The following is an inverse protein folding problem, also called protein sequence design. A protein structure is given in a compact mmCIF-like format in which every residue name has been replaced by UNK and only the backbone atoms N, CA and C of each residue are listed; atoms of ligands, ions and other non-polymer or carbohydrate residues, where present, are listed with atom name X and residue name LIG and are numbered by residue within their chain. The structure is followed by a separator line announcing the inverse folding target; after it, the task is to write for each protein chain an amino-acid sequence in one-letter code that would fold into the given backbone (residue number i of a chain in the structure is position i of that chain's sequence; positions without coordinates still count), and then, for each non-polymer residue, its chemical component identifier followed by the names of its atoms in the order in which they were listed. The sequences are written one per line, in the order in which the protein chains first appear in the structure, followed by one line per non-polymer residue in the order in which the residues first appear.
data_IF_667351663117
#
_entry.id   IF_667351663117
#
_cell.length_a   1.000
_cell.length_b   1.000
_cell.length_c   1.000
_cell.angle_alpha   90.00
_cell.angle_beta   90.00
_cell.angle_gamma   90.00
#
_symmetry.space_group_name_H-M   'P 1'
#
loop_
_entity.id
_entity.type
_entity.pdbx_description
1 polymer ?
#
# COMPACT_ATOMS: atom_id res chain seq x y z
N UNK A 1 13.46 11.42 2.90
CA UNK A 1 13.24 11.10 1.26
C UNK A 1 13.32 10.99 0.26
N UNK A 2 14.05 11.16 -0.76
CA UNK A 2 14.91 12.11 -1.70
C UNK A 2 13.76 11.33 -3.18
N UNK A 3 13.75 10.11 -2.69
CA UNK A 3 12.83 8.96 -4.39
C UNK A 3 12.01 8.10 -4.04
N UNK A 4 10.89 8.20 -4.88
CA UNK A 4 9.37 7.07 -4.33
C UNK A 4 9.42 6.73 -5.81
N UNK A 5 10.01 5.07 -6.32
CA UNK A 5 9.72 4.42 -7.35
C UNK A 5 8.49 3.15 -6.98
N UNK A 6 7.39 4.03 -7.90
CA UNK A 6 6.22 2.73 -7.74
C UNK A 6 6.22 1.97 -9.22
N UNK A 7 6.10 1.04 -9.24
CA UNK A 7 5.84 -0.35 -10.76
C UNK A 7 4.75 -1.26 -10.04
N UNK A 8 4.34 -1.19 -11.34
CA UNK A 8 3.24 -2.10 -11.64
C UNK A 8 3.67 -3.21 -12.06
N UNK A 9 3.71 -4.36 -11.42
CA UNK A 9 4.33 -6.03 -11.91
C UNK A 9 3.34 -6.33 -13.01
N UNK A 10 2.15 -6.27 -12.51
CA UNK A 10 1.30 -6.48 -14.09
C UNK A 10 0.09 -5.41 -14.05
N UNK A 11 0.69 -4.62 -14.93
CA UNK A 11 -0.25 -4.20 -15.62
C UNK A 11 -1.65 -3.92 -16.12
N UNK A 12 -2.15 -5.58 -16.28
CA UNK A 12 -3.54 -5.87 -16.73
C UNK A 12 -4.32 -5.88 -15.82
N UNK A 13 -3.66 -6.09 -14.37
CA UNK A 13 -4.68 -6.07 -13.06
C UNK A 13 -4.55 -4.72 -12.34
N UNK A 14 -3.22 -4.05 -12.45
CA UNK A 14 -2.78 -2.78 -11.53
C UNK A 14 -2.23 -1.93 -12.36
N UNK A 15 -2.34 -0.58 -12.29
CA UNK A 15 -1.95 0.68 -13.08
C UNK A 15 -1.73 1.53 -11.92
N UNK A 16 -0.24 2.05 -11.84
CA UNK A 16 -0.12 3.01 -11.00
C UNK A 16 -0.16 4.36 -11.99
N UNK A 17 -1.00 4.93 -12.13
CA UNK A 17 -1.39 6.27 -13.16
C UNK A 17 -0.45 7.14 -12.59
N UNK A 18 0.05 7.78 -10.93
CA UNK A 18 0.37 8.53 -10.68
C UNK A 18 1.12 8.19 -9.88
N UNK A 19 2.98 8.15 -9.44
CA UNK A 19 3.32 8.17 -8.45
C UNK A 19 4.38 9.63 -8.13
N UNK A 20 3.75 10.16 -6.93
CA UNK A 20 4.61 11.02 -7.22
C UNK A 20 4.93 11.91 -6.02
N UNK A 21 6.44 11.69 -4.87
CA UNK A 21 6.75 11.93 -4.07
C UNK A 21 7.46 13.65 -4.23
N UNK A 22 6.89 14.41 -3.21
CA UNK A 22 6.70 15.98 -3.47
C UNK A 22 7.11 16.46 -2.04
N UNK A 23 8.12 16.87 -1.62
CA UNK A 23 8.40 17.68 -0.25
C UNK A 23 8.02 19.01 0.11
N UNK A 24 6.97 19.88 0.85
CA UNK A 24 6.36 20.56 1.08
C UNK A 24 7.38 21.44 2.08
N UNK A 25 7.84 20.60 2.99
CA UNK A 25 8.53 21.72 3.89
C UNK A 25 9.70 19.95 4.65
N UNK A 26 11.16 21.13 5.27
CA UNK A 26 12.07 19.89 5.25
C UNK A 26 11.41 18.93 6.43
N UNK A 27 10.27 18.91 6.76
CA UNK A 27 9.80 17.42 8.11
C UNK A 27 8.45 17.22 7.37
N UNK A 28 8.17 17.71 6.05
CA UNK A 28 7.00 17.08 5.30
C UNK A 28 7.20 16.70 4.00
N UNK A 29 6.94 15.46 3.72
CA UNK A 29 6.98 14.95 2.74
C UNK A 29 5.78 14.50 2.00
N UNK A 30 5.02 14.47 1.18
CA UNK A 30 4.00 13.94 0.65
C UNK A 30 3.69 13.19 -0.43
N UNK A 31 4.01 11.36 -0.31
CA UNK A 31 3.89 11.10 -1.55
C UNK A 31 1.94 10.62 -2.32
N UNK A 32 1.91 11.59 -3.39
CA UNK A 32 0.96 11.08 -3.96
C UNK A 32 0.81 9.85 -4.82
N UNK A 33 0.32 8.89 -4.34
CA UNK A 33 -0.60 7.70 -5.41
C UNK A 33 -1.70 7.06 -5.75
N UNK A 34 -1.41 7.29 -7.00
CA UNK A 34 -2.91 7.25 -7.69
C UNK A 34 -2.94 5.41 -8.50
N UNK A 35 -3.71 4.76 -8.12
CA UNK A 35 -3.80 3.24 -8.62
C UNK A 35 -5.41 3.06 -8.87
N UNK A 36 -5.42 2.45 -10.41
CA UNK A 36 -6.41 1.76 -10.90
C UNK A 36 -6.52 0.53 -10.94
N UNK A 37 -7.04 0.19 -10.17
CA UNK A 37 -7.53 -1.27 -10.21
C UNK A 37 -8.49 -1.98 -11.83
N UNK A 38 -8.07 -2.75 -12.51
CA UNK A 38 -8.34 -3.15 -14.00
C UNK A 38 -9.67 -4.37 -13.96
N UNK A 39 -9.66 -5.02 -12.73
CA UNK A 39 -10.08 -6.36 -12.50
C UNK A 39 -10.62 -6.48 -11.25
N UNK A 40 -11.93 -6.42 -10.84
CA UNK A 40 -12.42 -7.28 -9.75
C UNK A 40 -11.66 -8.24 -8.78
N UNK A 41 -11.49 -7.79 -7.26
CA UNK A 41 -10.25 -8.60 -6.70
C UNK A 41 -11.24 -8.73 -5.70
N UNK A 42 -11.66 -10.18 -5.10
CA UNK A 42 -12.26 -10.61 -4.24
C UNK A 42 -11.02 -11.10 -2.90
N UNK A 43 -10.04 -11.55 -3.82
CA UNK A 43 -8.39 -11.91 -2.48
C UNK A 43 -7.57 -10.78 -3.33
N UNK A 44 -6.93 -9.88 -2.36
CA UNK A 44 -5.93 -9.37 -2.65
C UNK A 44 -5.21 -9.28 -1.59
N UNK A 45 -3.99 -10.32 -1.95
CA UNK A 45 -2.74 -10.56 -1.37
C UNK A 45 -1.65 -9.48 -1.42
N UNK A 46 -1.71 -8.72 0.02
CA UNK A 46 -0.08 -7.72 0.09
C UNK A 46 1.13 -8.04 0.93
N UNK A 47 1.95 -7.99 0.46
CA UNK A 47 3.13 -8.13 1.28
C UNK A 47 4.17 -6.79 1.60
N UNK A 48 4.03 -6.51 3.04
CA UNK A 48 4.31 -5.33 3.19
C UNK A 48 5.72 -6.19 3.81
N UNK A 49 7.41 -5.07 3.24
CA UNK A 49 8.47 -5.09 3.54
C UNK A 49 9.09 -4.01 3.54
N UNK A 50 9.32 -3.86 4.94
CA UNK A 50 10.45 -3.10 5.75
C UNK A 50 11.53 -2.74 5.70
N UNK A 51 12.81 -2.48 4.76
CA UNK A 51 14.18 -2.76 4.72
C UNK A 51 14.99 -1.77 4.90
N UNK A 52 15.45 -1.39 6.50
CA UNK A 52 16.40 -0.77 6.76
C UNK A 52 17.81 -0.58 6.60
N UNK A 53 18.49 0.16 6.02
CA UNK A 53 19.66 0.32 5.57
C UNK A 53 20.75 1.01 6.88
N UNK A 54 21.15 0.35 7.37
CA UNK A 54 22.15 0.17 8.88
C UNK A 54 23.47 0.03 8.08
N UNK A 55 24.88 -0.74 9.11
CA UNK A 55 25.78 -1.33 8.88
C UNK A 55 25.75 -2.77 8.16
N UNK A 56 25.32 -2.32 6.91
CA UNK A 56 24.75 -3.71 6.43
C UNK A 56 22.74 -3.72 6.28
N UNK A 57 22.94 -3.86 4.77
CA UNK A 57 21.37 -4.48 4.28
C UNK A 57 20.82 -5.46 5.21
N UNK A 58 19.83 -4.94 7.07
CA UNK A 58 18.99 -6.42 6.92
C UNK A 58 17.64 -6.43 6.47
N UNK A 59 17.86 -7.47 6.21
CA UNK A 59 16.86 -7.56 5.04
C UNK A 59 14.83 -7.92 5.73
N UNK A 60 14.90 -7.56 7.24
CA UNK A 60 13.41 -7.82 7.65
C UNK A 60 13.33 -7.09 8.98
N UNK A 61 12.87 -5.71 8.81
CA UNK A 61 12.22 -5.29 10.54
C UNK A 61 11.43 -5.41 9.77
N UNK A 62 10.08 -5.68 9.33
CA UNK A 62 9.01 -6.08 9.09
C UNK A 62 8.76 -6.41 7.64
N UNK A 63 8.13 -8.15 8.02
CA UNK A 63 8.08 -8.45 6.78
C UNK A 63 6.58 -9.59 6.93
N UNK A 64 5.63 -8.62 6.10
CA UNK A 64 4.01 -9.17 6.32
C UNK A 64 3.38 -9.56 5.07
N UNK A 65 2.68 -10.58 4.86
CA UNK A 65 2.07 -10.79 3.99
C UNK A 65 -0.04 -10.97 4.42
N UNK A 66 -0.63 -10.49 4.10
CA UNK A 66 -1.66 -10.94 4.31
C UNK A 66 -2.96 -10.43 3.03
N UNK A 67 -4.19 -11.10 3.40
CA UNK A 67 -5.09 -10.60 2.29
C UNK A 67 -5.95 -9.15 2.76
N UNK A 68 -5.63 -8.10 1.77
CA UNK A 68 -6.44 -7.04 2.24
C UNK A 68 -8.41 -7.40 2.27
N UNK A 69 -8.33 -8.06 1.56
CA UNK A 69 -10.33 -8.23 1.24
C UNK A 69 -10.77 -9.32 3.06
N UNK A 70 -9.64 -10.11 3.49
CA UNK A 70 -10.05 -10.59 4.65
C UNK A 70 -9.32 -9.65 5.72
N UNK A 71 -8.84 -9.22 5.97
CA UNK A 71 -8.39 -7.86 6.97
C UNK A 71 -9.43 -6.83 7.00
N UNK A 72 -9.96 -6.61 5.91
CA UNK A 72 -10.98 -5.71 5.74
C UNK A 72 -12.43 -5.98 6.79
N UNK A 73 -12.16 -7.18 6.30
CA UNK A 73 -13.48 -8.08 7.45
C UNK A 73 -12.95 -8.32 8.50
N UNK A 74 -11.89 -8.76 8.56
CA UNK A 74 -11.09 -8.82 10.54
C UNK A 74 -10.10 -8.01 10.48
N UNK A 75 -10.40 -7.17 11.14
CA UNK A 75 -8.72 -5.81 11.06
C UNK A 75 -8.05 -6.43 12.40
N UNK A 76 -8.42 -7.39 12.99
CA UNK A 76 -7.94 -7.55 14.15
C UNK A 76 -7.00 -8.92 14.14
N UNK A 77 -7.03 -9.40 12.92
CA UNK A 77 -6.14 -10.87 12.60
C UNK A 77 -4.75 -10.35 12.62
N UNK A 78 -4.35 -9.42 11.93
CA UNK A 78 -3.05 -8.87 11.50
C UNK A 78 -2.39 -7.37 12.32
N UNK A 79 -1.57 -7.46 13.32
CA UNK A 79 -1.18 -6.28 13.93
C UNK A 79 -0.48 -5.51 13.22
N UNK A 80 0.39 -5.89 12.21
CA UNK A 80 1.31 -5.21 11.21
C UNK A 80 0.00 -4.64 10.17
N UNK A 81 -0.87 -5.56 9.26
CA UNK A 81 -1.72 -5.21 8.95
C UNK A 81 -2.56 -3.85 9.20
N UNK A 82 -2.90 -4.06 10.26
CA UNK A 82 -3.60 -2.64 11.15
C UNK A 82 -3.03 -1.46 11.19
N UNK A 83 -1.45 -1.78 11.72
CA UNK A 83 -0.71 -0.43 11.93
C UNK A 83 -0.58 0.28 10.42
N UNK A 84 -0.51 -0.35 9.12
CA UNK A 84 0.21 0.30 8.24
C UNK A 84 -1.56 0.76 7.53
N UNK A 85 -2.66 -0.22 8.01
CA UNK A 85 -4.04 0.40 7.68
C UNK A 85 -4.56 1.88 8.71
N UNK A 86 -4.09 1.96 9.36
CA UNK A 86 -4.13 3.11 10.16
C UNK A 86 -3.21 4.25 9.46
N UNK A 87 -2.39 4.17 9.28
CA UNK A 87 -1.46 5.15 8.06
C UNK A 87 -1.89 5.57 7.28
N UNK A 88 -2.30 4.53 6.16
CA UNK A 88 -2.48 4.58 5.50
C UNK A 88 -4.61 5.22 5.17
N UNK A 89 -5.25 4.84 6.15
CA UNK A 89 -6.44 4.96 5.95
C UNK A 89 -6.92 6.23 6.30
N UNK A 90 -5.85 7.31 7.10
CA UNK A 90 -6.03 8.83 7.07
C UNK A 90 -5.86 9.37 5.42
N UNK A 91 -4.80 8.97 4.97
CA UNK A 91 -4.38 9.96 3.71
C UNK A 91 -5.11 9.11 2.52
N UNK A 92 -5.43 8.09 2.62
CA UNK A 92 -6.40 7.10 1.56
C UNK A 92 -8.07 7.89 0.89
N UNK A 93 -8.61 7.65 0.56
CA UNK A 93 -9.91 7.23 -0.25
C UNK A 93 -10.32 5.92 -0.02
N UNK A 94 -9.53 4.98 0.74
CA UNK A 94 -10.43 3.48 0.57
C UNK A 94 -11.56 3.85 1.40
N UNK A 95 -12.64 4.10 1.05
CA UNK A 95 -13.94 3.96 1.86
C UNK A 95 -14.79 2.37 1.41
N UNK A 96 -14.53 1.55 0.63
CA UNK A 96 -15.09 0.63 0.04
C UNK A 96 -14.42 -0.55 1.12
N UNK A 97 -15.82 -1.25 1.55
CA UNK A 97 -15.70 -2.38 1.87
C UNK A 97 -15.48 -3.73 0.32
N UNK A 98 -14.52 -4.79 0.33
CA UNK A 98 -14.24 -5.69 -0.64
C UNK A 98 -15.78 -5.96 -0.99
N UNK A 99 -16.32 -6.29 -2.27
CA UNK A 99 -15.50 -6.31 -3.14
C UNK A 99 -14.98 -4.75 -3.77
N UNK A 100 -13.52 -4.94 -4.01
CA UNK A 100 -13.23 -3.73 -4.96
C UNK A 100 -14.19 -4.21 -6.68
N UNK A 101 -15.33 -4.23 -6.67
CA UNK A 101 -16.15 -3.60 -7.69
C UNK A 101 -15.45 -2.54 -8.82
N UNK A 102 -15.04 -3.29 -9.93
CA UNK A 102 -15.08 -1.55 -10.86
C UNK A 102 -15.98 -1.42 -11.01
N UNK A 103 -16.01 0.33 -10.66
CA UNK A 103 -17.50 1.00 -11.62
C UNK A 103 -16.74 1.27 -13.11
N UNK A 104 -17.37 0.92 -13.66
CA UNK A 104 -17.49 1.20 -14.99
C UNK A 104 -18.74 2.29 -15.29
#
# INVERSE_FOLDING_TARGET
MTNAVCESRNKSWIVVNTCRLRAIQRNKTILNVIVTMLHPANSISLRLQVQKKASGYKPWVIDATFDVCAFLRNPHSNPIGKMAFKQFKEFSSINHLCPYEVCF
#
